data_IF_236491580989
#
_entry.id   IF_236491580989
#
_cell.length_a   1.000
_cell.length_b   1.000
_cell.length_c   1.000
_cell.angle_alpha   90.00
_cell.angle_beta   90.00
_cell.angle_gamma   90.00
#
_symmetry.space_group_name_H-M   'P 1'
#
loop_
_entity.id
_entity.type
_entity.pdbx_description
1 polymer ?
#
# COMPACT_ATOMS: atom_id res chain seq x y z
N UNK A 1 -37.46 4.63 -20.72
CA UNK A 1 -36.18 5.53 -20.57
C UNK A 1 -35.19 4.80 -19.62
N UNK A 2 -34.39 4.28 -20.28
CA UNK A 2 -33.73 3.31 -20.32
C UNK A 2 -31.78 4.08 -19.88
N UNK A 3 -31.90 3.77 -18.06
CA UNK A 3 -30.72 4.81 -17.92
C UNK A 3 -29.49 4.38 -18.46
N UNK A 4 -29.13 5.23 -19.15
CA UNK A 4 -27.60 4.36 -20.21
C UNK A 4 -26.14 5.47 -18.69
N UNK A 5 -26.88 5.87 -18.25
CA UNK A 5 -25.81 6.32 -16.69
C UNK A 5 -26.77 4.97 -15.73
N UNK A 6 -25.44 4.31 -15.11
CA UNK A 6 -25.76 3.59 -14.47
C UNK A 6 -25.89 4.15 -12.64
N UNK A 7 -26.75 3.53 -11.93
CA UNK A 7 -27.69 4.42 -10.92
C UNK A 7 -26.52 5.37 -10.02
N UNK A 8 -24.54 5.14 -10.07
CA UNK A 8 -23.68 5.67 -9.62
C UNK A 8 -23.38 6.51 -10.30
N UNK A 9 -23.75 7.39 -11.43
CA UNK A 9 -23.12 8.34 -12.16
C UNK A 9 -22.01 7.81 -13.17
N UNK A 10 -21.93 6.53 -13.22
CA UNK A 10 -21.25 6.02 -14.67
C UNK A 10 -21.64 6.06 -15.96
N UNK A 11 -21.10 6.59 -17.18
CA UNK A 11 -21.45 6.44 -18.13
C UNK A 11 -20.48 5.04 -18.84
N UNK A 12 -21.61 4.33 -19.26
CA UNK A 12 -21.05 3.22 -20.13
C UNK A 12 -20.66 3.74 -21.45
N UNK A 13 -19.68 3.49 -22.03
CA UNK A 13 -19.16 3.93 -23.17
C UNK A 13 -18.62 2.41 -23.97
N UNK A 14 -19.47 2.20 -25.25
CA UNK A 14 -19.12 1.21 -25.65
C UNK A 14 -18.04 1.06 -26.92
N UNK A 15 -17.84 0.20 -26.86
CA UNK A 15 -16.44 0.30 -28.36
C UNK A 15 -16.79 -1.02 -28.89
N UNK A 16 -16.75 -1.11 -30.23
CA UNK A 16 -16.92 -2.24 -31.62
C UNK A 16 -15.38 -3.11 -31.43
N UNK A 17 -15.79 -4.14 -31.36
CA UNK A 17 -14.21 -5.18 -31.05
C UNK A 17 -13.73 -5.22 -32.35
N UNK A 18 -12.49 -5.24 -33.17
CA UNK A 18 -12.09 -6.00 -34.84
C UNK A 18 -12.88 -7.45 -35.19
N UNK A 19 -12.99 -7.39 -36.14
CA UNK A 19 -13.35 -8.78 -36.40
C UNK A 19 -12.24 -9.64 -36.47
N UNK A 20 -11.96 -10.74 -35.92
CA UNK A 20 -10.71 -11.42 -35.76
C UNK A 20 -11.44 -13.18 -36.70
N UNK A 21 -10.56 -13.51 -37.35
CA UNK A 21 -10.47 -14.69 -38.20
C UNK A 21 -11.38 -15.62 -37.61
N UNK A 22 -10.61 -15.88 -36.00
CA UNK A 22 -10.78 -17.03 -35.28
C UNK A 22 -12.06 -17.17 -34.77
N UNK A 23 -13.00 -16.11 -34.61
CA UNK A 23 -14.08 -16.09 -33.50
C UNK A 23 -15.25 -16.38 -34.70
N UNK A 24 -15.87 -17.07 -34.53
CA UNK A 24 -17.24 -17.38 -35.03
C UNK A 24 -17.93 -16.23 -35.21
N UNK A 25 -18.16 -15.74 -36.24
CA UNK A 25 -18.85 -13.89 -36.08
C UNK A 25 -20.42 -14.59 -36.01
N UNK A 26 -20.63 -14.27 -34.77
CA UNK A 26 -22.10 -14.27 -34.37
C UNK A 26 -23.07 -12.98 -34.71
N UNK A 27 -24.55 -13.39 -34.85
CA UNK A 27 -25.29 -12.38 -35.43
C UNK A 27 -25.54 -11.00 -35.03
N UNK A 28 -24.39 -10.46 -33.63
CA UNK A 28 -24.76 -9.62 -33.09
C UNK A 28 -23.33 -8.91 -33.04
N UNK A 29 -23.01 -7.70 -33.54
CA UNK A 29 -21.00 -7.30 -33.19
C UNK A 29 -20.70 -7.06 -31.95
N UNK A 30 -20.17 -7.63 -31.30
CA UNK A 30 -19.34 -7.83 -30.09
C UNK A 30 -18.88 -6.42 -29.35
N UNK A 31 -18.85 -5.66 -28.55
CA UNK A 31 -18.73 -4.38 -28.00
C UNK A 31 -17.55 -4.68 -26.63
N UNK A 32 -16.91 -3.83 -26.27
CA UNK A 32 -16.13 -3.66 -25.11
C UNK A 32 -16.79 -2.62 -24.52
N UNK A 33 -17.07 -2.51 -23.32
CA UNK A 33 -17.75 -1.72 -22.67
C UNK A 33 -17.25 -0.67 -21.58
N UNK A 34 -16.39 0.70 -21.44
CA UNK A 34 -15.60 1.01 -20.98
C UNK A 34 -16.56 1.87 -20.02
N UNK A 35 -16.17 2.69 -18.38
CA UNK A 35 -16.91 3.36 -17.81
C UNK A 35 -16.29 4.49 -17.65
N UNK A 36 -17.08 5.35 -17.89
CA UNK A 36 -16.19 7.09 -17.41
C UNK A 36 -17.38 7.93 -16.38
N UNK A 37 -16.64 8.23 -15.86
CA UNK A 37 -17.23 9.66 -14.56
C UNK A 37 -16.24 10.74 -14.52
N UNK A 38 -16.89 11.99 -14.56
CA UNK A 38 -15.79 12.97 -13.84
C UNK A 38 -15.47 13.24 -12.85
N UNK A 39 -14.13 12.97 -12.58
CA UNK A 39 -13.25 12.63 -11.50
C UNK A 39 -13.66 14.30 -10.81
N UNK A 40 -13.51 14.31 -9.13
CA UNK A 40 -13.55 15.06 -8.43
C UNK A 40 -12.20 15.31 -7.53
N UNK A 41 -11.25 16.21 -7.58
CA UNK A 41 -10.29 15.98 -6.45
C UNK A 41 -9.83 17.13 -5.58
N UNK A 42 -9.13 17.41 -4.50
CA UNK A 42 -8.36 18.40 -4.02
C UNK A 42 -7.01 18.59 -4.60
N UNK A 43 -6.22 17.26 -5.70
CA UNK A 43 -4.96 17.55 -5.84
C UNK A 43 -5.29 18.47 -6.94
N UNK A 44 -4.31 19.52 -6.97
CA UNK A 44 -3.91 19.94 -8.40
C UNK A 44 -3.35 18.94 -9.34
N UNK A 45 -2.21 18.23 -8.80
CA UNK A 45 -2.03 17.30 -10.32
C UNK A 45 -3.60 16.15 -10.73
N UNK A 46 -4.67 16.13 -9.98
CA UNK A 46 -5.77 15.45 -10.73
C UNK A 46 -7.00 15.97 -11.11
N UNK A 47 -6.64 17.67 -11.20
CA UNK A 47 -7.34 18.51 -11.57
C UNK A 47 -7.59 18.31 -12.90
N UNK A 48 -9.22 18.56 -13.22
CA UNK A 48 -9.60 18.10 -14.87
C UNK A 48 -9.76 16.88 -15.30
N UNK A 49 -10.03 15.95 -14.55
CA UNK A 49 -9.37 14.35 -15.10
C UNK A 49 -10.87 13.89 -15.19
N UNK A 50 -10.80 12.71 -15.76
CA UNK A 50 -11.59 11.45 -16.38
C UNK A 50 -11.61 10.69 -15.77
N UNK A 51 -12.59 9.87 -14.72
CA UNK A 51 -12.31 8.80 -13.96
C UNK A 51 -12.83 7.64 -15.42
N UNK A 52 -12.00 6.51 -15.63
CA UNK A 52 -11.97 5.30 -16.43
C UNK A 52 -11.66 4.34 -15.75
N UNK A 53 -12.69 3.22 -16.11
CA UNK A 53 -12.73 2.02 -15.25
C UNK A 53 -12.93 1.03 -16.94
N UNK A 54 -12.47 -0.29 -16.77
CA UNK A 54 -12.52 -1.49 -17.77
C UNK A 54 -11.86 -0.89 -18.76
N UNK A 55 -10.56 0.00 -18.46
CA UNK A 55 -9.86 0.34 -19.81
C UNK A 55 -9.46 -1.19 -20.75
N UNK A 56 -9.01 -1.18 -21.84
CA UNK A 56 -9.37 -2.07 -23.01
C UNK A 56 -7.64 -2.45 -22.25
N UNK A 57 -7.60 -3.76 -23.32
CA UNK A 57 -6.04 -4.59 -23.47
C UNK A 57 -5.21 -3.86 -23.81
N UNK A 58 -3.93 -3.16 -23.25
CA UNK A 58 -2.47 -2.33 -23.68
C UNK A 58 -3.35 -0.97 -24.21
N UNK A 59 -4.20 0.11 -23.24
CA UNK A 59 -4.16 1.20 -23.29
C UNK A 59 -3.13 2.20 -23.28
N UNK A 60 -2.69 2.71 -24.57
CA UNK A 60 -1.70 3.57 -24.32
C UNK A 60 -2.36 5.15 -24.62
N UNK A 61 -1.67 5.80 -23.93
CA UNK A 61 -2.44 7.51 -24.07
C UNK A 61 -2.80 8.10 -25.66
N UNK A 62 -2.30 7.42 -26.11
CA UNK A 62 -2.09 7.73 -27.88
C UNK A 62 -3.46 7.21 -28.82
N UNK A 63 -3.47 5.45 -28.15
CA UNK A 63 -5.03 4.79 -28.38
C UNK A 63 -6.21 5.63 -27.54
N UNK A 64 -5.83 6.09 -26.47
CA UNK A 64 -7.18 6.86 -25.95
C UNK A 64 -6.93 7.96 -26.71
N UNK A 65 -6.34 9.10 -27.01
CA UNK A 65 -6.52 10.51 -27.43
C UNK A 65 -6.89 10.59 -29.22
N UNK A 66 -6.40 9.29 -29.82
CA UNK A 66 -7.21 9.32 -31.06
C UNK A 66 -8.70 8.84 -30.90
N UNK A 67 -9.14 7.92 -30.36
CA UNK A 67 -10.55 7.59 -29.95
C UNK A 67 -11.22 8.05 -29.35
N UNK A 68 -11.05 8.98 -28.49
CA UNK A 68 -11.91 10.47 -27.56
C UNK A 68 -11.78 11.46 -28.66
N UNK A 69 -10.91 11.62 -29.56
CA UNK A 69 -10.73 12.78 -30.83
C UNK A 69 -11.47 12.32 -31.41
N UNK A 70 -11.94 11.13 -31.93
CA UNK A 70 -12.78 10.53 -33.08
C UNK A 70 -14.35 10.76 -32.56
N UNK A 71 -14.46 10.89 -31.66
CA UNK A 71 -16.05 10.84 -30.78
C UNK A 71 -16.23 12.54 -30.71
N UNK A 72 -15.35 13.22 -30.15
CA UNK A 72 -15.19 14.42 -30.06
C UNK A 72 -15.64 15.20 -31.50
N UNK A 73 -14.73 14.66 -32.50
CA UNK A 73 -15.04 15.07 -33.72
C UNK A 73 -16.39 14.74 -34.80
N UNK A 74 -16.70 13.51 -34.16
CA UNK A 74 -17.86 13.46 -34.49
C UNK A 74 -19.27 14.32 -33.85
N UNK A 75 -19.45 15.03 -32.77
CA UNK A 75 -19.88 15.92 -32.19
C UNK A 75 -19.52 17.15 -32.55
N UNK A 76 -18.87 17.88 -33.05
CA UNK A 76 -18.21 18.80 -33.40
C UNK A 76 -17.86 19.52 -32.37
N UNK A 77 -17.00 18.88 -31.58
CA UNK A 77 -16.52 19.43 -29.90
C UNK A 77 -14.38 19.10 -29.99
N UNK A 78 -14.37 20.20 -29.64
CA UNK A 78 -12.64 19.90 -28.75
C UNK A 78 -12.67 19.61 -27.92
N UNK A 79 -11.19 18.69 -27.75
CA UNK A 79 -11.14 18.05 -26.36
C UNK A 79 -9.51 17.93 -26.15
N UNK A 80 -8.76 18.59 -25.78
CA UNK A 80 -7.46 18.61 -25.42
C UNK A 80 -6.82 17.40 -24.43
N UNK A 81 -6.67 16.06 -24.39
CA UNK A 81 -5.95 15.32 -23.74
C UNK A 81 -4.44 15.58 -23.18
N UNK A 82 -4.07 15.80 -21.88
CA UNK A 82 -2.93 16.41 -21.56
C UNK A 82 -2.09 14.66 -21.42
N UNK A 83 -2.48 13.73 -20.25
CA UNK A 83 -2.02 12.56 -19.74
C UNK A 83 -2.65 11.86 -18.72
N UNK A 84 -2.10 10.68 -19.01
CA UNK A 84 -3.00 9.44 -18.40
C UNK A 84 -1.74 8.98 -17.17
N UNK A 85 -2.80 9.16 -16.02
CA UNK A 85 -2.36 8.88 -14.34
C UNK A 85 -2.88 7.74 -13.88
N UNK A 86 -2.14 6.87 -13.37
CA UNK A 86 -2.65 5.61 -12.73
C UNK A 86 -2.73 4.94 -13.46
N UNK A 87 -2.36 4.69 -14.68
CA UNK A 87 -2.40 3.79 -15.59
C UNK A 87 -1.90 2.68 -15.02
N UNK A 88 -2.44 1.60 -13.92
CA UNK A 88 -1.37 0.34 -13.76
C UNK A 88 -2.31 -0.95 -14.39
N UNK A 89 -2.30 -1.54 -15.61
CA UNK A 89 -3.39 -2.92 -15.90
C UNK A 89 -2.85 -3.85 -15.61
N UNK A 90 -1.73 -4.01 -15.19
CA UNK A 90 -0.82 -5.30 -14.44
C UNK A 90 -0.72 -5.32 -13.50
N UNK A 91 -0.77 -4.60 -12.52
CA UNK A 91 -0.61 -4.13 -11.09
C UNK A 91 0.79 -4.38 -10.69
N UNK A 92 1.67 -3.85 -11.53
CA UNK A 92 3.03 -3.89 -11.05
C UNK A 92 3.56 -2.98 -10.11
N UNK A 93 2.70 -1.87 -10.07
CA UNK A 93 3.29 -0.60 -9.47
C UNK A 93 2.20 -0.57 -8.04
N UNK A 94 1.07 -1.48 -7.85
CA UNK A 94 0.14 -1.27 -6.26
C UNK A 94 0.86 -0.78 -5.16
N UNK A 95 2.02 -1.69 -4.89
CA UNK A 95 3.24 -1.25 -3.86
C UNK A 95 4.68 -0.32 -4.16
N UNK A 96 5.29 0.52 -3.96
CA UNK A 96 5.71 1.11 -3.91
C UNK A 96 7.03 0.80 -2.69
N UNK A 97 8.09 -0.28 -3.25
CA UNK A 97 8.58 -0.61 -1.95
C UNK A 97 10.09 0.09 -2.06
N UNK A 98 10.61 1.16 -2.88
CA UNK A 98 11.23 1.75 -2.69
C UNK A 98 10.58 3.32 -1.43
N UNK A 99 9.90 3.47 -1.30
CA UNK A 99 9.28 4.61 -0.82
C UNK A 99 9.10 4.37 0.65
N UNK A 100 8.53 3.12 0.55
CA UNK A 100 8.26 2.52 2.17
C UNK A 100 9.45 2.01 3.32
N UNK A 101 10.67 1.58 2.60
CA UNK A 101 12.06 1.33 3.04
C UNK A 101 12.56 2.85 3.26
N UNK A 102 12.63 3.13 1.63
CA UNK A 102 13.36 4.33 1.89
C UNK A 102 12.66 5.86 1.76
N UNK A 103 12.88 6.96 2.09
CA UNK A 103 12.97 8.40 2.27
C UNK A 103 13.74 9.09 0.97
N UNK A 104 14.90 8.72 1.02
CA UNK A 104 15.47 9.21 0.23
C UNK A 104 14.99 9.93 -1.27
N UNK A 105 14.61 8.84 -1.89
CA UNK A 105 14.05 9.59 -3.13
C UNK A 105 12.33 9.36 -3.39
N UNK A 106 11.82 9.85 -1.64
CA UNK A 106 10.55 9.89 -2.00
C UNK A 106 10.73 11.77 -2.33
N UNK A 107 9.95 12.35 -3.81
CA UNK A 107 10.18 13.51 -3.98
C UNK A 107 9.40 14.29 -3.49
N UNK A 108 8.02 13.64 -2.62
CA UNK A 108 6.70 14.42 -2.75
C UNK A 108 7.18 14.17 -0.72
N UNK A 109 6.06 15.78 0.00
CA UNK A 109 5.54 15.26 1.14
C UNK A 109 4.98 13.80 0.51
N UNK A 110 4.69 13.39 2.31
CA UNK A 110 3.89 12.04 2.23
C UNK A 110 2.01 12.01 1.85
N UNK A 111 2.06 12.57 0.83
CA UNK A 111 1.03 12.65 0.13
C UNK A 111 0.51 11.78 0.34
N UNK A 112 -1.02 11.31 0.74
CA UNK A 112 -1.72 10.21 0.73
C UNK A 112 -1.93 9.44 -0.18
N UNK A 113 -0.90 8.29 -0.25
CA UNK A 113 -0.65 7.19 -1.64
C UNK A 113 -2.22 6.84 -1.73
N UNK A 114 -2.76 7.11 -3.11
CA UNK A 114 -3.94 7.14 -3.50
C UNK A 114 -4.29 5.82 -3.78
N UNK A 115 -5.26 5.26 -3.29
CA UNK A 115 -5.74 4.02 -3.99
C UNK A 115 -6.37 4.13 -5.31
N UNK A 116 -5.96 3.80 -6.27
CA UNK A 116 -6.73 3.46 -7.14
C UNK A 116 -7.02 2.08 -7.45
N UNK A 117 -8.47 1.97 -7.41
CA UNK A 117 -8.61 0.34 -7.83
C UNK A 117 -7.99 -0.54 -9.52
N UNK A 118 -7.67 -1.51 -8.95
CA UNK A 118 -7.59 -2.41 -10.62
C UNK A 118 -8.03 -1.89 -11.56
N UNK A 119 -7.48 -1.85 -12.62
CA UNK A 119 -7.88 -1.32 -13.98
C UNK A 119 -8.89 -0.35 -14.12
N UNK A 120 -8.04 0.82 -13.61
CA UNK A 120 -8.58 2.27 -13.40
C UNK A 120 -7.58 3.10 -14.03
N UNK A 121 -8.41 4.01 -14.49
CA UNK A 121 -6.96 5.06 -14.97
C UNK A 121 -7.61 6.50 -14.82
N UNK A 122 -6.77 7.59 -14.49
CA UNK A 122 -7.22 9.17 -14.34
C UNK A 122 -6.94 9.49 -15.83
N UNK A 123 -7.88 10.30 -17.01
CA UNK A 123 -7.23 10.81 -18.23
C UNK A 123 -7.42 12.10 -17.71
N UNK A 124 -5.80 12.79 -17.82
CA UNK A 124 -6.00 14.29 -17.73
C UNK A 124 -6.31 15.15 -18.86
N UNK A 125 -7.02 16.23 -18.96
CA UNK A 125 -7.02 16.91 -19.97
C UNK A 125 -6.21 18.33 -19.59
N UNK A 126 -6.17 19.09 -20.46
CA UNK A 126 -5.74 20.61 -20.25
C UNK A 126 -6.39 21.60 -19.44
N UNK A 127 -7.41 21.85 -19.91
CA UNK A 127 -8.61 22.43 -19.21
C UNK A 127 -9.83 22.27 -19.11
N UNK A 128 -10.62 22.65 -18.28
CA UNK A 128 -11.59 22.18 -17.57
C UNK A 128 -12.86 22.40 -18.96
N UNK A 129 -13.06 22.89 -20.11
CA UNK A 129 -13.77 23.47 -20.97
C UNK A 129 -13.68 21.77 -21.91
N UNK A 130 -12.05 21.42 -21.95
CA UNK A 130 -12.14 20.12 -22.67
C UNK A 130 -13.00 18.89 -21.95
N UNK A 131 -12.60 19.13 -20.83
CA UNK A 131 -13.75 18.02 -19.96
C UNK A 131 -14.95 18.01 -19.96
N UNK A 132 -15.71 19.09 -19.88
CA UNK A 132 -16.93 18.75 -19.97
C UNK A 132 -17.57 19.01 -21.84
N UNK A 133 -16.41 19.34 -22.51
CA UNK A 133 -16.82 19.30 -24.21
C UNK A 133 -16.79 18.18 -24.48
N UNK A 134 -15.67 17.19 -23.68
CA UNK A 134 -15.52 15.42 -23.66
C UNK A 134 -16.82 14.74 -23.15
N UNK A 135 -17.14 15.37 -21.85
CA UNK A 135 -18.00 14.17 -21.37
C UNK A 135 -19.44 14.22 -22.11
N UNK A 136 -19.67 15.93 -22.89
CA UNK A 136 -21.13 16.33 -23.73
C UNK A 136 -20.63 14.97 -25.04
N UNK A 137 -20.05 15.09 -25.57
CA UNK A 137 -19.63 14.06 -26.81
C UNK A 137 -19.53 12.61 -26.61
N UNK A 138 -19.15 12.11 -25.08
CA UNK A 138 -19.11 10.74 -24.72
C UNK A 138 -20.49 10.77 -24.33
N UNK A 139 -21.20 11.70 -23.22
CA UNK A 139 -22.71 11.02 -23.30
C UNK A 139 -23.78 10.72 -24.41
N UNK A 140 -23.70 12.07 -25.53
CA UNK A 140 -24.39 11.66 -26.40
C UNK A 140 -24.00 10.80 -27.71
N UNK A 141 -22.83 9.91 -27.83
CA UNK A 141 -22.38 8.96 -28.20
C UNK A 141 -22.84 7.43 -27.37
N UNK A 142 -23.03 7.75 -26.25
CA UNK A 142 -23.76 6.55 -25.33
C UNK A 142 -24.86 6.27 -25.60
N UNK A 143 -25.62 7.70 -25.70
CA UNK A 143 -26.87 7.62 -25.77
C UNK A 143 -27.34 6.82 -27.63
N UNK A 144 -26.50 7.19 -28.37
CA UNK A 144 -27.06 7.15 -29.64
C UNK A 144 -26.38 5.33 -30.37
N UNK A 145 -27.86 4.44 -30.16
CA UNK A 145 -27.77 2.88 -30.30
C UNK A 145 -27.82 2.91 -31.69
N UNK A 146 -28.07 3.68 -32.56
CA UNK A 146 -28.44 3.33 -33.59
C UNK A 146 -27.37 3.62 -34.91
N UNK A 147 -26.24 4.46 -33.85
CA UNK A 147 -24.63 5.24 -34.89
C UNK A 147 -23.95 3.78 -34.95
N UNK A 148 -23.03 3.67 -36.01
CA UNK A 148 -21.78 3.08 -35.75
C UNK A 148 -20.85 3.21 -34.84
N UNK A 149 -20.70 2.28 -33.74
CA UNK A 149 -19.34 2.54 -32.35
C UNK A 149 -18.35 2.75 -33.20
N UNK A 150 -17.55 3.19 -32.69
CA UNK A 150 -16.19 3.18 -32.97
C UNK A 150 -15.43 1.96 -32.82
N UNK A 151 -14.54 1.12 -33.98
CA UNK A 151 -13.74 0.33 -33.38
C UNK A 151 -12.69 0.72 -32.99
N UNK A 152 -12.38 0.00 -31.30
CA UNK A 152 -11.43 -0.28 -30.91
C UNK A 152 -10.00 -0.92 -31.61
N UNK A 153 -9.18 -0.25 -31.96
CA UNK A 153 -8.33 -1.10 -32.65
C UNK A 153 -7.01 -1.54 -31.50
N UNK A 154 -6.92 -2.71 -31.16
CA UNK A 154 -5.74 -3.19 -30.24
C UNK A 154 -4.68 -3.27 -30.78
N UNK A 155 -3.46 -2.98 -29.87
CA UNK A 155 -2.10 -2.74 -30.33
C UNK A 155 -2.14 -4.33 -30.09
N UNK A 156 -1.81 -5.01 -31.43
CA UNK A 156 -1.48 -6.72 -31.11
C UNK A 156 0.08 -6.72 -30.76
N UNK A 157 0.93 -6.97 -29.66
CA UNK A 157 2.32 -7.28 -29.82
C UNK A 157 2.28 -8.32 -30.49
N UNK A 158 3.83 -7.78 -31.19
CA UNK A 158 4.43 -9.14 -32.58
C UNK A 158 5.30 -9.87 -31.15
N UNK A 159 5.96 -11.02 -32.16
CA UNK A 159 5.97 -11.78 -31.74
C UNK A 159 7.83 -11.58 -31.35
N UNK A 160 8.36 -10.20 -31.81
CA UNK A 160 9.45 -9.86 -31.52
C UNK A 160 9.17 -8.97 -30.40
N UNK A 161 8.09 -8.66 -29.69
CA UNK A 161 7.58 -8.09 -28.59
C UNK A 161 7.75 -9.07 -27.18
N UNK A 162 7.52 -9.83 -27.83
CA UNK A 162 7.42 -11.34 -26.46
C UNK A 162 8.87 -11.74 -26.25
N UNK A 163 9.49 -11.75 -27.52
CA UNK A 163 10.92 -12.50 -27.59
C UNK A 163 12.16 -11.40 -27.18
N UNK A 164 11.60 -9.62 -26.92
CA UNK A 164 12.82 -8.75 -26.34
C UNK A 164 12.46 -9.12 -24.54
N UNK A 165 11.57 -9.24 -24.15
CA UNK A 165 11.33 -9.79 -22.57
C UNK A 165 12.53 -10.95 -22.77
N UNK A 166 13.02 -11.65 -23.12
CA UNK A 166 13.89 -12.94 -22.94
C UNK A 166 15.79 -12.37 -23.37
N UNK A 167 15.47 -10.94 -24.41
CA UNK A 167 16.99 -10.38 -24.41
C UNK A 167 17.20 -9.99 -23.63
N UNK A 168 18.63 -9.86 -23.22
CA UNK A 168 19.43 -9.31 -22.05
C UNK A 168 19.25 -7.51 -22.19
N UNK A 169 19.38 -6.82 -21.49
CA UNK A 169 18.65 -4.97 -21.20
C UNK A 169 20.51 -4.77 -21.95
N UNK A 170 20.41 -3.66 -22.90
CA UNK A 170 21.96 -3.42 -23.06
C UNK A 170 22.49 -2.47 -21.90
N UNK A 171 24.16 -2.80 -22.14
CA UNK A 171 24.64 -3.41 -21.12
C UNK A 171 25.02 -1.68 -20.85
N UNK A 172 25.49 -0.98 -22.01
CA UNK A 172 25.53 0.53 -22.12
C UNK A 172 24.47 1.64 -21.07
N UNK A 173 23.60 0.99 -21.57
CA UNK A 173 22.26 1.46 -21.34
C UNK A 173 22.00 1.63 -19.23
N UNK A 174 22.47 0.14 -18.96
CA UNK A 174 22.42 -0.09 -17.93
C UNK A 174 23.19 0.24 -16.87
N UNK A 175 24.80 0.49 -17.48
CA UNK A 175 25.45 1.25 -16.95
C UNK A 175 25.48 2.60 -16.57
N UNK A 176 25.12 3.74 -17.50
CA UNK A 176 24.54 4.05 -17.49
C UNK A 176 23.70 5.24 -16.82
N UNK A 177 22.59 3.82 -16.35
CA UNK A 177 21.44 4.47 -15.68
C UNK A 177 21.49 4.28 -13.78
N UNK A 178 22.42 3.08 -14.09
CA UNK A 178 22.75 2.85 -12.65
C UNK A 178 23.93 3.89 -12.19
N UNK A 179 24.66 4.36 -13.12
CA UNK A 179 26.02 5.27 -12.46
C UNK A 179 24.85 6.77 -12.18
N UNK A 180 24.28 6.99 -12.83
CA UNK A 180 22.90 8.88 -12.58
C UNK A 180 22.21 8.10 -11.74
N UNK A 181 22.02 7.11 -11.42
CA UNK A 181 21.08 7.06 -10.36
C UNK A 181 21.65 6.68 -8.70
N UNK A 182 23.22 5.91 -8.80
CA UNK A 182 23.90 6.04 -7.98
C UNK A 182 24.77 6.89 -7.56
N UNK A 183 25.25 8.13 -8.71
CA UNK A 183 25.36 9.59 -7.69
C UNK A 183 23.94 10.73 -7.38
N UNK A 184 23.29 10.21 -7.87
CA UNK A 184 22.07 10.74 -7.18
C UNK A 184 21.70 10.41 -5.99
N UNK A 185 21.57 9.38 -5.92
CA UNK A 185 21.52 8.53 -3.98
C UNK A 185 22.62 9.06 -3.53
N UNK A 186 23.78 8.84 -4.14
CA UNK A 186 24.98 9.62 -3.13
C UNK A 186 25.04 10.77 -2.26
N UNK A 187 24.87 11.82 -3.56
CA UNK A 187 24.25 13.23 -3.49
C UNK A 187 23.23 13.50 -2.24
N UNK A 188 22.39 12.63 -2.38
CA UNK A 188 21.38 12.80 -1.47
C UNK A 188 21.42 11.92 -0.07
N UNK A 189 21.90 11.13 0.01
CA UNK A 189 22.81 10.29 1.56
C UNK A 189 23.74 11.43 1.87
N UNK A 190 24.91 11.77 1.84
CA UNK A 190 25.56 13.18 2.06
C UNK A 190 24.44 14.02 2.36
N UNK A 191 23.72 14.47 1.67
CA UNK A 191 22.87 15.74 2.27
C UNK A 191 22.05 14.80 3.72
N UNK A 192 21.57 14.24 3.66
CA UNK A 192 20.66 13.45 5.08
C UNK A 192 21.58 13.20 6.07
N UNK A 193 23.16 13.00 5.97
CA UNK A 193 24.32 12.66 6.63
C UNK A 193 24.34 13.78 7.09
N UNK A 194 24.74 15.27 6.70
CA UNK A 194 25.44 16.50 6.66
C UNK A 194 23.86 16.88 7.77
N UNK A 195 22.54 16.62 7.35
CA UNK A 195 21.48 17.21 8.08
C UNK A 195 21.49 16.64 9.66
N UNK A 196 21.90 14.78 9.65
CA UNK A 196 21.77 14.44 11.07
C UNK A 196 23.23 14.97 11.66
N UNK A 197 24.39 15.38 11.21
CA UNK A 197 25.18 15.39 11.94
C UNK A 197 25.73 17.12 12.31
N UNK A 198 24.66 17.59 11.60
CA UNK A 198 24.59 19.11 12.19
C UNK A 198 23.45 19.33 13.71
N UNK A 199 24.02 20.38 14.16
CA UNK A 199 23.33 20.72 15.57
C UNK A 199 22.13 21.33 15.68
N UNK A 200 20.97 20.49 15.62
CA UNK A 200 19.54 20.28 15.75
C UNK A 200 19.24 20.84 17.12
N UNK A 201 19.04 21.88 17.11
CA UNK A 201 19.02 22.59 17.82
C UNK A 201 17.24 22.96 18.28
N UNK A 202 16.25 22.71 18.73
CA UNK A 202 14.71 23.18 18.67
C UNK A 202 14.57 24.41 19.29
N UNK A 203 13.05 24.82 18.99
CA UNK A 203 13.14 26.06 19.57
C UNK A 203 12.93 26.36 20.93
N UNK A 204 12.51 25.54 21.85
CA UNK A 204 12.63 25.40 23.22
C UNK A 204 14.37 25.04 23.74
N UNK A 205 15.21 24.66 22.76
CA UNK A 205 16.74 24.73 23.07
C UNK A 205 17.17 23.55 23.12
N UNK A 206 16.28 22.53 23.28
CA UNK A 206 17.16 20.68 23.33
C UNK A 206 17.79 20.83 22.04
N UNK A 207 19.25 19.88 22.62
CA UNK A 207 19.89 19.36 21.63
C UNK A 207 19.66 17.88 21.23
N UNK A 208 19.43 16.98 19.86
CA UNK A 208 19.14 15.64 19.21
C UNK A 208 20.37 15.13 19.38
N UNK A 209 19.66 13.70 20.72
CA UNK A 209 21.03 13.45 20.61
C UNK A 209 21.51 12.45 19.83
N UNK A 210 22.32 12.45 18.55
CA UNK A 210 22.47 11.35 17.34
C UNK A 210 23.32 10.15 17.78
N UNK A 211 23.13 9.53 17.54
CA UNK A 211 24.36 8.42 17.50
C UNK A 211 25.61 8.18 16.01
N UNK A 212 27.00 7.84 16.70
CA UNK A 212 27.66 8.06 15.88
C UNK A 212 27.96 7.57 14.80
N UNK A 213 26.95 6.65 14.46
CA UNK A 213 27.01 5.72 12.80
C UNK A 213 25.41 5.48 12.05
N UNK A 214 24.69 6.93 13.06
CA UNK A 214 23.14 7.04 12.90
C UNK A 214 23.64 7.90 10.87
N UNK A 215 22.69 7.60 9.98
CA UNK A 215 22.81 7.98 8.48
C UNK A 215 21.17 9.35 8.31
N UNK A 216 20.61 8.84 9.13
CA UNK A 216 19.16 9.65 8.60
C UNK A 216 18.19 9.62 9.61
N UNK A 217 17.88 10.69 10.17
CA UNK A 217 16.63 11.20 11.23
C UNK A 217 15.71 10.07 10.71
N UNK A 218 14.92 9.68 9.55
CA UNK A 218 14.09 8.85 9.71
C UNK A 218 14.52 7.70 10.30
N UNK A 219 15.27 7.26 10.02
CA UNK A 219 15.82 5.79 10.71
C UNK A 219 15.62 5.91 12.42
N UNK A 220 16.40 7.11 12.58
CA UNK A 220 15.72 7.47 14.31
C UNK A 220 14.30 7.22 14.90
N UNK A 221 13.56 8.08 13.59
CA UNK A 221 12.15 7.80 14.04
C UNK A 221 11.81 6.50 13.73
N UNK A 222 11.62 6.08 13.09
CA UNK A 222 11.40 4.27 12.82
C UNK A 222 11.97 3.48 13.73
N UNK A 223 12.47 3.43 14.48
CA UNK A 223 13.86 2.82 15.31
C UNK A 223 12.96 3.13 16.80
N UNK A 224 12.70 4.34 16.95
CA UNK A 224 11.68 5.08 18.22
C UNK A 224 10.80 4.44 18.45
N UNK A 225 9.87 4.58 17.03
CA UNK A 225 8.50 4.46 17.01
C UNK A 225 8.18 2.31 16.98
N UNK A 226 9.13 1.86 16.05
CA UNK A 226 9.34 0.03 16.62
C UNK A 226 9.61 -0.01 18.25
N UNK A 227 9.83 0.39 18.87
CA UNK A 227 10.34 0.03 20.21
C UNK A 227 9.11 0.55 21.61
N UNK A 228 8.19 1.30 20.97
CA UNK A 228 7.03 1.52 21.88
C UNK A 228 6.06 0.20 21.61
N UNK A 229 6.13 -0.13 23.14
CA UNK A 229 5.54 -1.39 23.56
C UNK A 229 4.30 -1.36 23.80
N UNK A 230 3.55 -0.20 23.09
CA UNK A 230 2.00 0.07 23.10
C UNK A 230 1.54 -0.40 21.74
N UNK A 231 2.39 -0.59 21.07
CA UNK A 231 2.05 -1.26 19.63
C UNK A 231 2.72 -2.49 19.33
N UNK A 232 2.89 -3.45 20.04
CA UNK A 232 3.49 -4.86 20.06
C UNK A 232 1.96 -5.64 20.65
N UNK A 233 1.27 -6.16 19.75
CA UNK A 233 0.34 -7.16 19.90
C UNK A 233 1.04 -8.59 20.63
N UNK A 234 1.64 -8.45 21.35
CA UNK A 234 2.18 -9.60 22.01
C UNK A 234 1.21 -9.51 23.53
N UNK A 235 0.69 -10.87 24.14
CA UNK A 235 0.27 -11.04 25.36
C UNK A 235 1.07 -9.86 26.13
N UNK A 236 0.72 -9.29 27.04
CA UNK A 236 2.01 -8.70 28.54
C UNK A 236 1.99 -9.53 29.02
N UNK A 237 3.51 -10.28 28.24
CA UNK A 237 4.39 -10.69 29.27
C UNK A 237 5.00 -9.72 30.58
N UNK A 238 4.39 -9.75 31.65
CA UNK A 238 3.96 -9.35 33.09
C UNK A 238 5.99 -9.32 32.66
N UNK A 239 6.69 -8.40 32.88
CA UNK A 239 7.98 -7.90 32.56
C UNK A 239 8.23 -7.61 34.16
N UNK A 240 8.50 -8.43 35.03
CA UNK A 240 9.03 -8.12 36.13
C UNK A 240 9.43 -6.63 36.07
N UNK A 241 8.65 -5.65 37.17
CA UNK A 241 8.89 -4.23 36.91
C UNK A 241 9.93 -3.71 37.32
N UNK A 242 10.55 -3.20 36.78
CA UNK A 242 12.02 -2.16 37.22
C UNK A 242 12.03 -1.83 39.19
N UNK A 243 10.73 -2.06 39.58
CA UNK A 243 10.65 -2.32 40.51
C UNK A 243 10.76 -3.73 41.68
N UNK A 244 10.40 -4.45 40.78
CA UNK A 244 10.64 -6.14 41.40
C UNK A 244 12.39 -6.71 41.16
N UNK A 245 13.06 -5.60 40.17
CA UNK A 245 14.76 -5.69 40.04
C UNK A 245 15.15 -5.24 40.86
N UNK A 246 14.93 -4.22 41.85
CA UNK A 246 15.53 -3.36 42.44
C UNK A 246 15.01 -3.57 44.03
N UNK A 247 13.92 -4.19 44.20
CA UNK A 247 13.37 -4.31 44.99
C UNK A 247 14.02 -5.81 45.85
N UNK A 248 14.74 -5.64 46.98
CA UNK A 248 15.20 -6.79 47.91
C UNK A 248 14.04 -7.24 48.24
N UNK A 249 14.03 -8.57 48.12
CA UNK A 249 13.46 -9.53 48.89
C UNK A 249 14.16 -9.45 50.38
N UNK A 250 13.72 -8.85 50.93
CA UNK A 250 13.72 -8.86 52.58
C UNK A 250 14.26 -7.86 53.40
N UNK A 251 14.29 -6.47 52.78
CA UNK A 251 14.18 -5.25 53.33
C UNK A 251 13.63 -4.85 54.29
N UNK A 252 11.86 -5.21 54.09
CA UNK A 252 11.46 -4.40 54.81
C UNK A 252 10.45 -5.82 55.95
N UNK A 253 10.09 -5.63 57.38
CA UNK A 253 9.59 -7.08 58.07
C UNK A 253 8.71 -7.32 57.75
N UNK A 254 7.73 -6.65 57.14
CA UNK A 254 6.62 -7.70 56.39
C UNK A 254 6.56 -8.61 55.45
N UNK A 255 8.02 -8.47 54.33
CA UNK A 255 8.56 -9.78 53.47
C UNK A 255 8.80 -10.73 54.27
N UNK A 256 9.14 -10.97 55.55
CA UNK A 256 10.03 -11.81 57.00
C UNK A 256 8.74 -12.07 56.89
N UNK A 257 7.49 -11.03 57.80
CA UNK A 257 6.51 -12.05 57.52
C UNK A 257 5.46 -13.16 56.74
N UNK A 258 5.85 -12.24 56.39
CA UNK A 258 4.79 -12.91 55.09
C UNK A 258 5.63 -14.19 54.87
N UNK A 259 7.26 -14.78 54.68
CA UNK A 259 7.63 -16.03 54.48
C UNK A 259 7.79 -16.83 55.80
N UNK A 260 7.75 -16.33 56.79
CA UNK A 260 7.45 -17.24 57.90
C UNK A 260 6.49 -17.94 58.06
N UNK A 261 5.30 -16.89 57.47
CA UNK A 261 3.38 -17.82 57.57
C UNK A 261 3.65 -18.77 56.09
N UNK A 262 4.15 -18.29 55.17
CA UNK A 262 4.43 -19.28 53.81
C UNK A 262 5.10 -20.82 54.37
N UNK A 263 6.01 -20.79 55.02
CA UNK A 263 7.09 -21.60 55.15
C UNK A 263 5.86 -22.61 56.59
N UNK A 264 5.93 -21.53 57.74
CA UNK A 264 4.59 -22.48 58.57
C UNK A 264 3.35 -23.23 57.63
N UNK A 265 2.76 -22.52 56.70
CA UNK A 265 1.41 -23.25 56.19
C UNK A 265 2.36 -24.20 55.22
N UNK A 266 3.28 -24.60 54.75
CA UNK A 266 4.03 -25.58 53.82
C UNK A 266 3.90 -26.64 55.14
N UNK A 267 4.61 -26.16 56.02
CA UNK A 267 5.41 -27.50 57.08
C UNK A 267 3.62 -27.90 57.38
N UNK A 268 2.59 -27.37 57.91
CA UNK A 268 1.11 -27.42 58.32
C UNK A 268 0.64 -28.57 56.97
N UNK A 269 0.99 -28.19 55.61
CA UNK A 269 0.56 -28.75 54.74
C UNK A 269 1.43 -30.21 54.41
N UNK A 270 2.67 -29.93 54.42
CA UNK A 270 3.88 -31.40 54.46
C UNK A 270 3.22 -32.17 55.90
N UNK A 271 2.63 -32.13 56.97
CA UNK A 271 2.12 -32.28 58.27
C UNK A 271 0.21 -33.37 58.03
N UNK A 272 0.03 -33.00 57.45
CA UNK A 272 -1.29 -33.48 56.71
C UNK A 272 -0.95 -34.48 56.04
N UNK A 273 0.01 -34.56 54.62
CA UNK A 273 0.41 -35.34 54.14
C UNK A 273 0.68 -36.59 54.64
N UNK A 274 2.00 -35.89 55.55
CA UNK A 274 2.67 -37.46 56.34
C UNK A 274 1.12 -38.21 57.13
N UNK A 275 0.55 -37.37 57.59
CA UNK A 275 -0.45 -37.90 58.16
C UNK A 275 -2.06 -38.73 57.60
N UNK A 276 -1.76 -38.32 56.02
CA UNK A 276 -2.83 -39.25 55.00
C UNK A 276 -1.08 -40.38 55.29
N UNK A 277 -0.52 -40.37 54.69
CA UNK A 277 0.30 -41.25 54.29
C UNK A 277 0.40 -42.42 55.31
N UNK A 278 0.73 -41.93 56.91
CA UNK A 278 0.34 -43.00 57.91
C UNK A 278 -0.93 -43.74 58.05
N UNK A 279 -2.17 -42.98 57.78
CA UNK A 279 -3.41 -43.87 57.77
C UNK A 279 -3.41 -44.80 56.52
N UNK A 280 -3.04 -44.21 55.60
CA UNK A 280 -2.75 -45.39 54.18
C UNK A 280 -1.85 -46.77 54.67
N UNK A 281 -0.51 -46.52 55.62
CA UNK A 281 0.27 -47.44 55.91
C UNK A 281 -0.75 -48.42 56.82
N UNK A 282 -1.50 -47.77 57.88
CA UNK A 282 -1.81 -48.70 58.69
C UNK A 282 -3.04 -49.05 58.02
N UNK A 283 -3.70 -48.83 57.30
CA UNK A 283 -4.88 -49.66 56.33
C UNK A 283 -4.26 -50.79 55.73
N UNK A 284 -3.00 -50.68 55.48
CA UNK A 284 -2.49 -51.64 55.08
C UNK A 284 -1.68 -52.51 56.07
N UNK A 285 -1.36 -52.18 56.88
CA UNK A 285 -1.12 -53.22 58.30
C UNK A 285 0.75 -53.56 58.34
N UNK A 286 1.28 -51.95 57.16
CA UNK A 286 2.30 -52.04 56.76
C UNK A 286 3.29 -50.89 57.95
N UNK A 287 2.60 -50.24 59.35
CA UNK A 287 3.22 -49.46 59.99
C UNK A 287 3.94 -49.88 61.21
N UNK A 288 4.91 -49.45 61.57
CA UNK A 288 5.40 -50.06 62.34
C UNK A 288 6.28 -48.57 63.40
N UNK A 289 5.74 -48.16 64.64
CA UNK A 289 5.91 -46.55 64.88
C UNK A 289 7.31 -47.06 65.32
N UNK A 290 8.17 -47.93 66.55
CA UNK A 290 9.50 -47.68 67.02
C UNK A 290 10.84 -48.74 65.84
N UNK A 291 10.49 -48.81 65.02
CA UNK A 291 11.91 -48.87 64.02
C UNK A 291 12.57 -47.54 63.71
#
# INVERSE_FOLDING_TARGET
MAREQLQNGFLAVPFALPPVNNLKQKSSKPYHYMFVRKHQSKLESEQHCLFLVNLPLLTQLENLKKNFHEICHRNDTVSHVQDLLHHDEFGLHEVDLSSLTSTLMSVDEPNEKRYTPRNTALLQFVDKQSVENCWEALRKYASNRKQEHIVWKFQSPSIETFTSFYRPLPLEYLKNDIHEHMALFEQRERQAQEEVQSSIVDDDGFTLVVGKNTKSLNSIRKKIFNRNPLLKHEKPVKMPNMVDKKVKKDFYRFQVRERKKQEINELLAKFKQDQEKIKEMRSKSRFNPYS
#
